data_IF_442518875703
#
_entry.id   IF_442518875703
#
_cell.length_a   1.000
_cell.length_b   1.000
_cell.length_c   1.000
_cell.angle_alpha   90.00
_cell.angle_beta   90.00
_cell.angle_gamma   90.00
#
_symmetry.space_group_name_H-M   'P 1'
#
loop_
_entity.id
_entity.type
_entity.pdbx_description
1 polymer ?
#
# COMPACT_ATOMS: atom_id res chain seq x y z
N UNK A 1 -5.40 -16.58 -7.56
CA UNK A 1 -6.01 -15.59 -8.01
C UNK A 1 -7.20 -14.48 -7.47
N UNK A 2 -7.84 -14.70 -7.58
CA UNK A 2 -8.88 -14.20 -7.12
C UNK A 2 -9.16 -13.80 -6.24
N UNK A 3 -8.76 -15.04 -4.69
CA UNK A 3 -8.59 -14.71 -3.65
C UNK A 3 -7.71 -13.74 -3.09
N UNK A 4 -6.58 -13.22 -3.53
CA UNK A 4 -5.44 -12.30 -3.15
C UNK A 4 -6.37 -11.01 -4.08
N UNK A 5 -6.75 -10.67 -4.97
CA UNK A 5 -7.27 -9.97 -5.88
C UNK A 5 -8.17 -9.40 -4.83
N UNK A 6 -9.66 -10.21 -4.42
CA UNK A 6 -10.43 -9.72 -2.98
C UNK A 6 -9.65 -9.17 -2.13
N UNK A 7 -8.32 -9.67 -1.59
CA UNK A 7 -8.14 -8.84 0.11
C UNK A 7 -7.09 -7.79 -0.39
N UNK A 8 -6.56 -8.28 -1.51
CA UNK A 8 -6.19 -6.81 -1.65
C UNK A 8 -6.95 -5.22 -2.01
N UNK A 9 -7.96 -5.59 -2.80
CA UNK A 9 -8.77 -4.88 -2.96
C UNK A 9 -9.62 -4.09 -2.25
N UNK A 10 -9.64 -4.77 -1.09
CA UNK A 10 -10.35 -4.50 0.43
C UNK A 10 -9.73 -3.83 1.50
N UNK A 11 -8.42 -3.89 1.40
CA UNK A 11 -7.63 -3.15 2.26
C UNK A 11 -7.21 -2.16 1.48
N UNK A 12 -7.07 -2.01 0.09
CA UNK A 12 -7.17 -0.52 -0.63
C UNK A 12 -8.91 0.18 -0.69
N UNK A 13 -9.56 -0.70 -0.74
CA UNK A 13 -10.77 0.28 -0.65
C UNK A 13 -11.09 0.89 1.17
N UNK A 14 -10.33 0.01 2.40
CA UNK A 14 -10.00 0.77 3.56
C UNK A 14 -9.47 1.84 3.46
N UNK A 15 -8.20 1.65 2.53
CA UNK A 15 -7.25 2.82 3.16
C UNK A 15 -7.95 4.09 2.56
N UNK A 16 -8.85 3.68 1.65
CA UNK A 16 -9.88 5.28 0.99
C UNK A 16 -10.66 5.84 1.78
N UNK A 17 -11.45 5.02 2.39
CA UNK A 17 -11.79 5.34 3.34
C UNK A 17 -11.64 5.81 4.89
N UNK A 18 -10.29 5.58 4.98
CA UNK A 18 -9.57 5.76 6.46
C UNK A 18 -9.08 7.06 5.89
N UNK A 19 -8.83 7.40 4.42
CA UNK A 19 -8.10 9.17 4.28
C UNK A 19 -9.53 10.17 3.68
N UNK A 20 -10.92 9.45 3.27
CA UNK A 20 -11.82 10.00 2.74
C UNK A 20 -12.55 10.72 4.48
N UNK A 21 -11.92 9.82 5.40
CA UNK A 21 -12.73 10.10 6.76
C UNK A 21 -12.21 11.20 7.52
N UNK A 22 -11.26 11.18 7.28
CA UNK A 22 -10.21 12.10 8.20
C UNK A 22 -10.63 13.36 7.85
N UNK A 23 -11.51 13.67 6.68
CA UNK A 23 -11.88 15.45 6.14
C UNK A 23 -13.12 15.43 6.58
N UNK A 24 -13.66 14.60 7.86
CA UNK A 24 -14.59 14.64 8.60
C UNK A 24 -14.90 14.79 10.02
N UNK A 25 -14.88 16.36 10.32
CA UNK A 25 -14.93 15.99 11.90
C UNK A 25 -16.45 14.79 12.61
N UNK A 26 -15.93 14.38 13.53
CA UNK A 26 -16.58 13.88 14.45
C UNK A 26 -16.39 12.36 14.30
N UNK A 27 -15.83 12.13 13.29
CA UNK A 27 -15.91 10.40 12.88
C UNK A 27 -15.06 9.32 13.79
N UNK A 28 -15.21 8.67 14.56
CA UNK A 28 -14.76 7.63 15.63
C UNK A 28 -13.61 7.50 14.72
N UNK A 29 -12.14 6.83 15.63
CA UNK A 29 -11.17 6.67 14.94
C UNK A 29 -11.94 4.99 14.40
N UNK A 30 -12.65 4.28 15.15
CA UNK A 30 -13.13 2.51 14.77
C UNK A 30 -13.72 2.91 13.16
N UNK A 31 -14.50 3.60 13.01
CA UNK A 31 -15.06 3.93 11.68
C UNK A 31 -13.65 4.32 10.69
N UNK A 32 -13.20 5.22 10.94
CA UNK A 32 -11.82 5.54 10.03
C UNK A 32 -10.73 4.44 9.76
N UNK A 33 -10.17 3.76 11.26
CA UNK A 33 -9.21 2.59 10.98
C UNK A 33 -9.55 1.31 10.72
N UNK A 34 -10.85 1.08 11.56
CA UNK A 34 -11.66 -0.01 11.69
C UNK A 34 -11.61 -0.87 10.51
N UNK A 35 -12.07 -0.35 9.20
CA UNK A 35 -12.07 -1.60 8.23
C UNK A 35 -10.59 -1.71 7.70
N UNK A 36 -9.56 -1.22 7.81
CA UNK A 36 -8.29 -1.31 7.64
C UNK A 36 -7.42 -2.35 8.29
N UNK A 37 -7.72 -2.08 10.10
CA UNK A 37 -7.36 -3.00 10.98
C UNK A 37 -7.95 -4.83 10.58
N UNK A 38 -9.37 -4.53 10.47
CA UNK A 38 -10.01 -5.60 10.01
C UNK A 38 -9.59 -6.65 8.55
N UNK A 39 -9.60 -5.50 7.57
CA UNK A 39 -8.94 -6.50 6.46
C UNK A 39 -7.32 -6.55 6.15
N UNK A 40 -7.05 -5.51 6.40
CA UNK A 40 -5.23 -5.85 6.97
C UNK A 40 -5.10 -7.17 7.73
N UNK A 41 -5.70 -6.74 8.68
CA UNK A 41 -4.97 -7.96 9.84
C UNK A 41 -5.76 -9.53 8.93
N UNK A 42 -7.18 -9.69 8.03
CA UNK A 42 -7.56 -11.08 7.98
C UNK A 42 -6.58 -11.32 6.55
N UNK A 43 -5.81 -10.74 6.12
CA UNK A 43 -4.89 -10.31 4.72
C UNK A 43 -3.47 -11.04 4.72
N UNK A 44 -3.32 -10.12 6.12
CA UNK A 44 -1.70 -10.59 6.60
C UNK A 44 -1.39 -11.93 7.18
N UNK A 45 -2.83 -12.42 8.24
CA UNK A 45 -2.78 -13.89 8.47
C UNK A 45 -2.96 -15.17 7.17
N UNK A 46 -3.87 -14.66 6.36
CA UNK A 46 -3.89 -15.25 4.86
C UNK A 46 -2.72 -15.12 4.66
N UNK A 47 -1.70 -14.04 4.27
CA UNK A 47 -0.52 -14.06 3.68
C UNK A 47 0.73 -15.41 4.58
N UNK A 48 0.39 -14.96 5.86
CA UNK A 48 1.08 -15.43 6.83
C UNK A 48 1.22 -17.18 6.64
N UNK A 49 -0.09 -17.84 6.51
CA UNK A 49 -0.71 -19.31 6.35
C UNK A 49 -0.03 -20.01 5.08
N UNK A 50 -0.32 -18.62 3.96
CA UNK A 50 -0.05 -19.87 2.63
C UNK A 50 1.18 -19.42 2.56
N UNK A 51 2.30 -18.49 3.28
CA UNK A 51 3.52 -18.90 3.26
C UNK A 51 4.00 -19.91 3.86
N UNK A 52 3.36 -20.49 4.83
CA UNK A 52 3.64 -21.40 5.47
C UNK A 52 3.46 -23.04 5.16
N UNK A 53 2.45 -22.93 4.15
CA UNK A 53 1.93 -23.99 3.36
C UNK A 53 2.40 -24.41 2.41
N UNK A 54 3.56 -22.87 1.56
CA UNK A 54 4.19 -23.18 0.76
C UNK A 54 5.99 -23.58 1.22
N UNK A 55 6.03 -23.63 2.21
CA UNK A 55 7.41 -24.03 2.30
C UNK A 55 7.54 -26.09 2.51
N UNK A 56 6.68 -26.40 1.87
CA UNK A 56 6.40 -28.34 1.62
C UNK A 56 6.52 -28.37 -0.26
N UNK A 57 6.63 -27.28 -0.73
CA UNK A 57 6.07 -26.97 -1.89
C UNK A 57 7.49 -26.52 -3.07
N UNK A 58 8.84 -26.36 -2.11
CA UNK A 58 10.16 -25.53 -2.95
C UNK A 58 10.29 -26.76 -3.62
N UNK A 59 10.22 -27.21 -4.83
CA UNK A 59 10.97 -27.81 -5.48
C UNK A 59 10.70 -27.38 -7.26
N UNK A 60 9.34 -26.78 -7.58
CA UNK A 60 9.24 -26.53 -9.10
C UNK A 60 8.93 -24.89 -9.60
N UNK A 61 9.81 -24.33 -9.41
CA UNK A 61 10.20 -23.54 -11.10
C UNK A 61 11.31 -22.61 -10.45
N UNK A 62 12.44 -22.90 -10.80
CA UNK A 62 13.16 -22.65 -11.58
C UNK A 62 13.13 -22.14 -13.20
N UNK A 63 13.41 -20.90 -13.18
CA UNK A 63 13.42 -20.08 -14.47
C UNK A 63 12.34 -19.12 -14.87
N UNK A 64 12.30 -18.22 -14.55
CA UNK A 64 11.18 -16.76 -14.99
C UNK A 64 12.50 -15.67 -14.98
N UNK A 65 12.57 -15.95 -15.92
CA UNK A 65 13.78 -14.16 -16.04
C UNK A 65 13.43 -13.03 -15.50
N UNK A 66 14.41 -12.58 -14.53
CA UNK A 66 14.19 -11.39 -13.73
C UNK A 66 14.29 -9.84 -14.10
N UNK A 67 13.74 -9.96 -15.35
CA UNK A 67 13.83 -8.60 -15.89
C UNK A 67 12.37 -8.05 -16.15
N UNK A 68 11.25 -8.99 -16.06
CA UNK A 68 9.99 -8.58 -16.36
C UNK A 68 9.02 -8.52 -15.20
N UNK A 69 9.49 -9.17 -14.20
CA UNK A 69 8.87 -8.72 -12.79
C UNK A 69 9.34 -7.89 -12.14
N UNK A 70 10.50 -6.82 -12.63
CA UNK A 70 10.76 -5.56 -11.91
C UNK A 70 10.03 -4.67 -12.31
N UNK A 71 9.85 -4.96 -13.71
CA UNK A 71 8.86 -3.64 -14.83
C UNK A 71 7.37 -3.70 -14.04
N UNK A 72 6.86 -4.75 -13.69
CA UNK A 72 5.86 -4.54 -13.17
C UNK A 72 5.85 -4.22 -11.84
N UNK A 73 6.54 -4.79 -10.73
CA UNK A 73 6.59 -4.20 -9.26
C UNK A 73 6.47 -2.61 -8.79
N UNK A 74 7.18 -1.96 -10.08
CA UNK A 74 7.41 -0.77 -10.33
C UNK A 74 5.74 -0.16 -10.85
N UNK A 75 4.98 -0.92 -11.69
CA UNK A 75 4.40 -0.05 -12.09
C UNK A 75 2.87 -0.33 -11.11
N UNK A 76 3.06 -1.23 -10.91
CA UNK A 76 1.98 -1.48 -9.28
C UNK A 76 1.97 -1.03 -8.33
N UNK A 77 3.57 -0.39 -7.79
CA UNK A 77 3.83 0.72 -6.38
C UNK A 77 3.36 2.30 -7.38
N UNK A 78 3.62 2.89 -8.84
CA UNK A 78 3.09 3.69 -8.92
C UNK A 78 1.78 3.82 -8.54
N UNK A 79 1.25 3.16 -9.44
CA UNK A 79 -0.73 2.88 -9.32
C UNK A 79 -0.91 3.36 -7.73
N UNK A 80 -0.48 2.17 -6.81
CA UNK A 80 -0.78 3.19 -5.73
C UNK A 80 -0.49 3.94 -4.63
N UNK A 81 0.76 4.90 -5.20
CA UNK A 81 0.86 5.73 -4.97
C UNK A 81 0.09 6.86 -5.70
N UNK A 82 -0.32 6.43 -6.84
CA UNK A 82 -1.56 7.81 -7.35
C UNK A 82 -2.88 7.75 -6.99
N UNK A 83 -3.42 6.36 -6.57
CA UNK A 83 -4.61 6.03 -6.16
C UNK A 83 -4.64 6.31 -4.36
N UNK A 84 -3.60 6.69 -3.64
CA UNK A 84 -3.63 7.69 -2.14
C UNK A 84 -3.79 9.08 -2.84
N UNK A 85 -2.68 9.72 -3.68
CA UNK A 85 -2.73 10.67 -4.46
C UNK A 85 -4.32 11.47 -5.11
N UNK A 86 -4.53 10.74 -5.84
CA UNK A 86 -5.46 11.49 -6.14
C UNK A 86 -6.84 11.40 -4.92
N UNK A 87 -7.35 10.59 -4.44
CA UNK A 87 -8.25 11.34 -3.22
C UNK A 87 -7.91 12.09 -2.34
N UNK A 88 -6.49 11.84 -2.02
CA UNK A 88 -6.06 12.76 -0.79
C UNK A 88 -6.03 14.74 -1.18
N UNK A 89 -5.14 14.78 -2.36
CA UNK A 89 -5.72 15.81 -3.36
C UNK A 89 -6.98 16.28 -3.50
N UNK A 90 -7.48 15.69 -3.88
CA UNK A 90 -9.14 15.89 -4.24
C UNK A 90 -10.03 16.28 -3.09
N UNK A 91 -9.84 15.52 -1.94
CA UNK A 91 -10.40 15.86 -0.75
C UNK A 91 -9.95 17.42 -0.33
N UNK A 92 -8.73 17.55 -0.02
CA UNK A 92 -8.05 18.43 0.46
C UNK A 92 -8.82 20.00 -0.85
N UNK A 93 -8.75 19.35 -1.98
CA UNK A 93 -9.00 20.99 -2.77
C UNK A 93 -10.62 20.90 -2.52
N UNK A 94 -11.64 20.13 -2.29
CA UNK A 94 -12.87 20.35 -2.15
C UNK A 94 -13.97 20.56 -1.25
N UNK A 95 -12.98 19.75 -0.10
CA UNK A 95 -13.33 19.79 1.55
C UNK A 95 -12.63 20.76 2.39
N UNK A 96 -11.72 20.65 1.99
CA UNK A 96 -10.79 21.34 2.92
C UNK A 96 -9.28 20.85 3.82
N UNK A 97 -9.21 21.48 4.55
CA UNK A 97 -8.06 20.99 5.54
C UNK A 97 -8.53 19.12 6.49
N UNK A 98 -7.59 18.57 6.01
CA UNK A 98 -8.10 16.90 6.75
C UNK A 98 -7.32 17.23 8.42
N UNK A 99 -8.05 16.32 9.46
CA UNK A 99 -7.56 16.11 10.74
C UNK A 99 -6.06 16.01 10.95
N UNK A 100 -5.80 15.29 10.07
CA UNK A 100 -4.20 15.02 10.17
C UNK A 100 -3.46 15.61 9.14
N UNK A 101 -2.38 16.12 9.21
CA UNK A 101 -1.30 16.70 8.96
C UNK A 101 -0.71 16.05 7.43
N UNK A 102 -0.31 14.94 7.70
CA UNK A 102 0.53 13.80 7.29
C UNK A 102 -0.71 13.91 5.89
N UNK A 103 -1.75 14.65 5.63
CA UNK A 103 -2.55 14.31 4.62
C UNK A 103 -2.56 15.77 4.07
N UNK A 104 -2.77 17.05 4.47
CA UNK A 104 -2.95 18.21 4.26
C UNK A 104 -1.83 18.53 3.08
N UNK A 105 -1.89 18.75 1.39
CA UNK A 105 -1.40 19.17 0.88
C UNK A 105 -0.73 20.27 0.78
N UNK A 106 -1.23 21.27 1.82
CA UNK A 106 -0.68 22.48 2.11
C UNK A 106 0.93 22.83 3.10
N UNK A 107 0.51 21.53 3.78
CA UNK A 107 1.61 20.99 4.71
C UNK A 107 2.95 20.25 3.67
N UNK A 108 4.41 20.89 4.21
CA UNK A 108 5.98 20.35 3.17
C UNK A 108 6.09 18.81 4.33
N UNK A 109 5.36 18.47 5.03
CA UNK A 109 5.49 17.33 5.61
C UNK A 109 5.00 16.21 5.15
N UNK A 110 3.52 16.98 4.22
CA UNK A 110 3.01 15.19 3.34
C UNK A 110 3.91 15.29 1.98
N UNK A 111 4.23 16.61 1.22
CA UNK A 111 5.25 16.21 0.00
C UNK A 111 6.40 15.40 0.50
N UNK A 112 7.08 15.98 1.69
CA UNK A 112 8.31 14.97 2.34
C UNK A 112 7.82 13.16 2.15
N UNK A 113 6.70 12.80 2.85
CA UNK A 113 6.33 12.01 3.57
C UNK A 113 5.73 10.95 1.56
N UNK A 114 5.37 11.69 0.92
CA UNK A 114 4.88 11.43 -0.38
C UNK A 114 5.96 10.95 -1.41
N UNK A 115 6.92 11.62 -1.33
CA UNK A 115 8.01 11.49 -1.94
C UNK A 115 9.04 10.52 -1.43
N UNK A 116 8.96 10.55 -0.18
CA UNK A 116 10.02 9.52 0.71
C UNK A 116 9.66 8.07 0.57
N UNK A 117 8.58 7.84 0.13
CA UNK A 117 8.23 6.47 0.36
C UNK A 117 8.80 5.77 -0.96
N UNK A 118 8.42 5.99 -2.57
CA UNK A 118 9.06 6.05 -3.78
C UNK A 118 10.47 5.76 -3.49
N UNK A 119 11.20 6.40 -2.65
CA UNK A 119 12.53 6.52 -3.00
C UNK A 119 13.19 5.02 -2.07
N UNK A 120 12.64 5.62 -0.99
CA UNK A 120 12.73 4.35 0.40
C UNK A 120 12.82 3.11 -0.62
N UNK A 121 11.55 2.45 -0.99
CA UNK A 121 11.57 1.58 -2.06
C UNK A 121 12.55 0.93 -3.33
N UNK A 122 12.87 1.92 -3.92
CA UNK A 122 13.91 1.94 -4.64
C UNK A 122 15.07 1.73 -3.95
N UNK A 123 15.48 2.46 -3.12
CA UNK A 123 16.91 2.15 -2.07
C UNK A 123 16.31 0.40 -1.69
N UNK A 124 15.34 -0.46 -1.07
CA UNK A 124 15.46 -1.22 -0.54
C UNK A 124 15.58 -2.49 -1.96
N UNK A 125 14.64 -2.13 -3.24
CA UNK A 125 14.77 -2.92 -4.13
C UNK A 125 16.00 -3.29 -4.83
N UNK A 126 17.33 -1.96 -4.59
CA UNK A 126 18.52 -2.06 -5.20
C UNK A 126 19.43 -3.01 -4.09
N UNK A 127 18.89 -2.70 -3.06
CA UNK A 127 19.67 -3.70 -1.78
C UNK A 127 19.54 -4.87 -1.55
N UNK A 128 17.95 -5.03 -2.32
CA UNK A 128 17.80 -6.85 -2.54
C UNK A 128 18.08 -7.36 -3.41
N UNK A 129 18.54 -6.77 -4.48
CA UNK A 129 19.07 -7.30 -5.89
C UNK A 129 20.14 -6.85 -5.74
N UNK A 130 21.06 -6.94 -4.95
CA UNK A 130 23.03 -6.86 -4.83
C UNK A 130 22.69 -8.12 -3.41
N UNK A 131 21.88 -8.14 -2.86
CA UNK A 131 22.21 -9.49 -2.08
C UNK A 131 21.89 -10.95 -2.36
N UNK A 132 20.87 -11.10 -3.63
CA UNK A 132 20.44 -12.14 -4.49
C UNK A 132 21.29 -12.19 -5.83
N UNK A 133 22.04 -11.58 -5.66
CA UNK A 133 23.69 -11.38 -7.18
C UNK A 133 25.29 -12.01 -6.27
N UNK A 134 24.86 -11.96 -5.19
CA UNK A 134 26.26 -12.60 -4.65
C UNK A 134 26.13 -13.71 -3.77
#
# INVERSE_FOLDING_TARGET
>A
MFKYVFLIGSVYISSIIAIVTDFFDGIPWYIQFGPLIVFGGITAIIIILDMNDEEDLEQEETDREPQKDVKKIYFIQDLILLSILIPTVGMNLFFGEPKNDILNIGELGFWIFFAAVPILNRVYIKIMERRFKA
#
